data_IF_868400862720
#
_entry.id   IF_868400862720
#
_cell.length_a   1.000
_cell.length_b   1.000
_cell.length_c   1.000
_cell.angle_alpha   90.00
_cell.angle_beta   90.00
_cell.angle_gamma   90.00
#
_symmetry.space_group_name_H-M   'P 1'
#
loop_
_entity.id
_entity.type
_entity.pdbx_description
1 polymer ?
#
# COMPACT_ATOMS: atom_id res chain seq x y z
N UNK A 1 -14.45 -14.33 -32.61
CA UNK A 1 -14.18 -14.91 -31.61
C UNK A 1 -13.61 -14.34 -30.29
N UNK A 2 -12.35 -13.22 -30.75
CA UNK A 2 -11.54 -12.30 -29.99
C UNK A 2 -12.69 -11.73 -29.37
N UNK A 3 -13.73 -10.67 -29.88
CA UNK A 3 -14.89 -9.98 -28.82
C UNK A 3 -15.63 -11.05 -28.07
N UNK A 4 -15.73 -11.88 -28.22
CA UNK A 4 -16.59 -13.10 -27.56
C UNK A 4 -16.11 -13.15 -26.07
N UNK A 5 -14.89 -13.99 -25.88
CA UNK A 5 -13.46 -13.76 -25.16
C UNK A 5 -13.17 -12.95 -24.32
N UNK A 6 -13.62 -11.59 -24.60
CA UNK A 6 -13.22 -10.05 -23.90
C UNK A 6 -14.50 -9.94 -23.62
N UNK A 7 -15.31 -9.90 -24.02
CA UNK A 7 -17.06 -9.78 -23.25
C UNK A 7 -17.14 -10.65 -22.08
N UNK A 8 -16.36 -12.24 -22.46
CA UNK A 8 -16.66 -13.13 -21.14
C UNK A 8 -15.84 -12.73 -19.76
N UNK A 9 -14.00 -12.56 -20.03
CA UNK A 9 -13.75 -12.03 -19.22
C UNK A 9 -13.81 -10.61 -18.68
N UNK A 10 -14.79 -9.23 -19.99
CA UNK A 10 -15.35 -8.74 -18.79
C UNK A 10 -16.41 -8.68 -17.31
N UNK A 11 -17.00 -9.83 -17.95
CA UNK A 11 -18.12 -10.78 -17.31
C UNK A 11 -17.82 -11.27 -16.02
N UNK A 12 -16.73 -11.81 -16.18
CA UNK A 12 -15.79 -12.46 -15.64
C UNK A 12 -15.19 -11.95 -13.96
N UNK A 13 -14.44 -10.56 -14.45
CA UNK A 13 -14.28 -9.51 -13.31
C UNK A 13 -15.14 -9.10 -12.88
N UNK A 14 -16.35 -8.53 -13.25
CA UNK A 14 -17.36 -7.68 -12.70
C UNK A 14 -17.87 -9.23 -11.94
N UNK A 15 -18.16 -10.53 -12.43
CA UNK A 15 -18.62 -11.49 -11.03
C UNK A 15 -17.88 -11.28 -9.72
N UNK A 16 -16.47 -11.75 -10.16
CA UNK A 16 -15.76 -11.45 -9.00
C UNK A 16 -15.51 -10.04 -7.59
N UNK A 17 -15.94 -9.01 -8.62
CA UNK A 17 -16.14 -7.68 -8.05
C UNK A 17 -16.90 -8.02 -7.24
N UNK A 18 -18.26 -8.31 -7.71
CA UNK A 18 -19.51 -8.49 -6.59
C UNK A 18 -19.45 -9.61 -5.66
N UNK A 19 -18.78 -10.72 -5.53
CA UNK A 19 -18.29 -11.63 -4.41
C UNK A 19 -17.31 -11.32 -3.83
N UNK A 20 -16.42 -10.24 -4.13
CA UNK A 20 -15.60 -9.34 -3.08
C UNK A 20 -16.03 -8.70 -2.11
N UNK A 21 -17.09 -8.12 -2.77
CA UNK A 21 -17.94 -7.39 -2.03
C UNK A 21 -18.83 -7.39 -0.62
N UNK A 22 -19.45 -8.60 -1.26
CA UNK A 22 -20.46 -9.72 -0.04
C UNK A 22 -19.38 -10.23 0.94
N UNK A 23 -17.97 -10.56 0.41
CA UNK A 23 -17.00 -10.78 2.02
C UNK A 23 -17.05 -9.56 3.04
N UNK A 24 -16.94 -8.50 2.62
CA UNK A 24 -16.45 -7.39 3.41
C UNK A 24 -17.86 -6.50 4.04
N UNK A 25 -18.62 -6.89 3.26
CA UNK A 25 -19.91 -6.49 4.02
C UNK A 25 -20.02 -7.32 5.74
N UNK A 26 -19.56 -8.18 5.91
CA UNK A 26 -19.52 -9.14 7.36
C UNK A 26 -18.19 -8.73 7.82
N UNK A 27 -16.97 -7.56 7.83
CA UNK A 27 -16.42 -7.52 8.80
C UNK A 27 -16.19 -6.28 8.78
N UNK A 28 -15.95 -5.58 10.58
CA UNK A 28 -15.17 -3.97 10.78
C UNK A 28 -15.25 -2.53 10.35
N UNK A 29 -15.84 -2.13 11.00
CA UNK A 29 -15.79 -0.42 11.37
C UNK A 29 -14.34 -0.01 12.10
N UNK A 30 -13.65 1.14 11.76
CA UNK A 30 -13.81 2.45 12.55
C UNK A 30 -13.78 3.64 12.01
N UNK A 31 -14.24 4.24 13.38
CA UNK A 31 -14.52 6.17 13.31
C UNK A 31 -13.45 6.93 12.86
N UNK A 32 -13.58 7.47 11.83
CA UNK A 32 -13.03 9.41 11.61
C UNK A 32 -14.08 9.99 10.78
N UNK A 33 -14.56 11.39 11.52
CA UNK A 33 -15.48 12.49 10.61
C UNK A 33 -15.26 13.29 10.08
N UNK A 34 -15.46 13.97 9.42
CA UNK A 34 -15.68 15.48 8.79
C UNK A 34 -16.59 15.77 7.84
N UNK A 35 -17.70 16.99 7.98
CA UNK A 35 -18.60 17.10 7.85
C UNK A 35 -18.55 18.43 6.84
N UNK A 36 -20.17 18.53 6.69
CA UNK A 36 -20.25 19.58 5.63
C UNK A 36 -20.11 19.50 3.77
N UNK A 37 -20.53 19.73 2.81
CA UNK A 37 -22.20 20.97 2.66
C UNK A 37 -22.43 20.27 1.46
N UNK A 38 -24.08 20.93 1.27
CA UNK A 38 -24.64 21.38 0.46
C UNK A 38 -25.32 21.14 -0.92
N UNK A 39 -26.38 20.30 -1.19
CA UNK A 39 -26.94 19.61 -2.36
C UNK A 39 -27.80 19.17 -2.62
N UNK A 40 -29.46 19.61 -2.08
CA UNK A 40 -30.36 19.04 -2.54
C UNK A 40 -30.53 18.66 -4.15
N UNK A 41 -31.44 17.21 -4.36
CA UNK A 41 -31.57 17.00 -5.47
C UNK A 41 -30.71 16.01 -6.33
N UNK A 42 -30.17 15.10 -5.45
CA UNK A 42 -29.40 14.10 -6.47
C UNK A 42 -29.66 12.51 -5.94
N UNK A 43 -30.48 12.30 -4.59
CA UNK A 43 -30.17 11.05 -3.90
C UNK A 43 -30.45 9.64 -4.52
N UNK A 44 -30.95 9.63 -5.42
CA UNK A 44 -31.05 8.29 -6.07
C UNK A 44 -29.62 8.03 -6.86
N UNK A 45 -28.95 8.36 -7.16
CA UNK A 45 -27.25 8.05 -8.04
C UNK A 45 -26.34 8.21 -6.58
N UNK A 46 -26.20 9.15 -5.87
CA UNK A 46 -25.33 9.68 -4.85
C UNK A 46 -25.49 8.43 -3.61
N UNK A 47 -26.12 8.12 -3.40
CA UNK A 47 -26.28 6.74 -2.71
C UNK A 47 -25.65 5.32 -3.03
N UNK A 48 -26.21 5.24 -4.50
CA UNK A 48 -25.59 3.79 -5.18
C UNK A 48 -23.96 3.62 -5.33
N UNK A 49 -23.68 5.11 -5.94
CA UNK A 49 -22.51 5.53 -5.87
C UNK A 49 -21.38 5.93 -4.76
N UNK A 50 -22.41 5.86 -3.48
CA UNK A 50 -21.49 6.22 -2.07
C UNK A 50 -21.35 4.55 -1.49
N UNK A 51 -22.99 3.61 -1.46
CA UNK A 51 -22.60 1.90 -1.13
C UNK A 51 -21.80 1.23 -2.16
N UNK A 52 -21.15 1.76 -3.38
CA UNK A 52 -20.71 1.16 -4.31
C UNK A 52 -19.31 1.55 -4.24
N UNK A 53 -18.61 2.74 -3.96
CA UNK A 53 -17.50 3.14 -3.44
C UNK A 53 -17.14 3.19 -2.45
N UNK A 54 -17.98 2.92 -0.93
CA UNK A 54 -17.27 2.99 0.40
C UNK A 54 -18.25 2.17 0.89
N UNK A 55 -18.11 0.80 0.95
CA UNK A 55 -18.38 -0.36 2.09
C UNK A 55 -18.09 0.00 3.53
N UNK A 56 -17.46 1.28 3.82
CA UNK A 56 -16.94 1.33 5.35
C UNK A 56 -17.99 2.95 5.23
N UNK A 57 -19.17 3.27 4.70
CA UNK A 57 -19.51 4.80 4.81
C UNK A 57 -20.02 4.32 6.72
N UNK A 58 -19.32 5.83 7.27
CA UNK A 58 -19.84 5.93 8.56
C UNK A 58 -21.48 5.98 8.98
N UNK A 59 -21.34 5.54 10.13
CA UNK A 59 -22.97 5.47 10.55
C UNK A 59 -23.72 7.00 10.56
N UNK A 60 -23.07 8.21 10.59
CA UNK A 60 -23.60 9.41 10.16
C UNK A 60 -23.80 9.89 8.55
N UNK A 61 -22.87 9.07 7.93
CA UNK A 61 -23.34 9.00 6.52
C UNK A 61 -24.86 8.32 6.14
N UNK A 62 -25.10 7.33 6.92
CA UNK A 62 -26.19 6.48 6.79
C UNK A 62 -27.42 7.17 7.30
N UNK A 63 -27.09 7.82 8.36
CA UNK A 63 -28.15 8.50 9.09
C UNK A 63 -28.56 9.91 8.85
N UNK A 64 -27.61 10.69 8.01
CA UNK A 64 -28.15 11.22 7.35
C UNK A 64 -28.56 11.11 5.70
N UNK A 65 -28.68 9.93 6.11
CA UNK A 65 -29.16 9.33 4.33
C UNK A 65 -30.54 9.05 4.19
N UNK A 66 -31.23 8.14 5.42
CA UNK A 66 -32.38 8.27 6.06
C UNK A 66 -33.34 9.18 6.48
N UNK A 67 -32.53 10.08 7.49
CA UNK A 67 -33.05 11.38 8.03
C UNK A 67 -32.98 12.48 6.47
N UNK A 68 -34.56 12.20 5.85
CA UNK A 68 -34.55 12.68 4.50
C UNK A 68 -35.02 14.02 4.47
N UNK A 69 -35.68 14.65 6.27
CA UNK A 69 -35.87 16.28 6.49
C UNK A 69 -35.09 16.66 7.04
N UNK A 70 -33.92 16.19 7.82
CA UNK A 70 -32.82 16.57 8.03
C UNK A 70 -32.91 17.25 10.15
N UNK A 71 -33.97 16.60 10.25
CA UNK A 71 -34.49 16.50 11.63
C UNK A 71 -33.72 16.19 12.65
N UNK A 72 -32.69 15.40 12.91
CA UNK A 72 -31.64 14.28 13.69
C UNK A 72 -32.53 13.43 14.03
N UNK A 73 -33.33 12.93 13.68
CA UNK A 73 -34.19 11.81 14.03
C UNK A 73 -34.53 11.02 12.29
N UNK A 74 -34.88 9.62 13.02
CA UNK A 74 -35.67 8.60 11.70
C UNK A 74 -36.95 8.78 11.90
N UNK A 75 -38.17 8.93 11.51
CA UNK A 75 -39.71 8.87 11.44
C UNK A 75 -39.60 7.19 10.79
N UNK A 76 -41.01 6.31 11.39
CA UNK A 76 -41.44 5.75 10.05
C UNK A 76 -41.69 5.60 9.15
N UNK A 77 -41.78 6.80 8.56
CA UNK A 77 -42.64 7.09 6.90
C UNK A 77 -40.63 6.83 6.67
N UNK A 78 -39.51 7.67 7.00
CA UNK A 78 -38.37 7.06 6.44
C UNK A 78 -37.86 5.77 6.63
N UNK A 79 -37.90 5.29 7.62
CA UNK A 79 -37.91 4.04 7.89
C UNK A 79 -38.23 2.99 6.72
N UNK A 80 -39.42 3.18 6.79
CA UNK A 80 -40.25 2.48 5.45
C UNK A 80 -39.57 2.69 4.12
N UNK A 81 -39.63 3.92 3.78
CA UNK A 81 -38.79 4.31 2.49
C UNK A 81 -37.28 4.18 2.03
N UNK A 82 -36.67 3.79 3.39
CA UNK A 82 -35.24 3.41 2.92
C UNK A 82 -35.53 2.16 3.02
N UNK A 83 -35.93 1.04 3.41
CA UNK A 83 -37.16 -0.45 4.09
C UNK A 83 -36.55 -0.86 2.17
N UNK A 84 -37.94 -0.20 1.71
CA UNK A 84 -38.20 -0.46 0.61
C UNK A 84 -37.36 -0.09 -0.65
N UNK A 85 -36.91 1.11 -0.51
CA UNK A 85 -35.36 1.16 -1.61
C UNK A 85 -34.31 0.20 -1.53
N UNK A 86 -34.08 -0.18 -0.40
CA UNK A 86 -32.88 -1.41 0.10
C UNK A 86 -33.39 -2.77 -0.58
N UNK A 87 -34.65 -3.22 -0.32
CA UNK A 87 -34.76 -4.29 -0.44
C UNK A 87 -35.52 -3.93 -2.66
N UNK A 88 -35.65 -3.03 -2.97
CA UNK A 88 -35.55 -2.80 -4.91
C UNK A 88 -33.95 -2.95 -5.19
N UNK A 89 -33.45 -2.42 -4.39
CA UNK A 89 -31.86 -2.04 -4.51
C UNK A 89 -31.22 -3.56 -4.98
N UNK A 90 -31.86 -4.29 -3.57
CA UNK A 90 -31.12 -5.83 -3.62
C UNK A 90 -32.02 -6.98 -4.77
N UNK A 91 -32.99 -6.88 -4.97
CA UNK A 91 -33.31 -7.20 -5.99
C UNK A 91 -32.84 -7.06 -7.63
N UNK A 92 -32.92 -5.47 -7.82
CA UNK A 92 -32.00 -5.47 -9.12
C UNK A 92 -30.33 -5.82 -8.96
N UNK A 93 -29.80 -5.37 -8.43
CA UNK A 93 -28.40 -6.36 -7.79
C UNK A 93 -28.27 -7.45 -8.24
N UNK A 94 -29.33 -8.48 -8.14
CA UNK A 94 -29.66 -10.15 -7.95
C UNK A 94 -29.95 -10.19 -9.34
N UNK A 95 -30.80 -9.30 -10.14
CA UNK A 95 -31.31 -9.76 -11.39
C UNK A 95 -30.09 -9.07 -11.93
N UNK A 96 -29.67 -8.33 -12.09
CA UNK A 96 -27.77 -7.89 -12.67
C UNK A 96 -27.15 -9.29 -13.22
N UNK A 97 -26.67 -9.98 -11.48
CA UNK A 97 -26.37 -10.80 -11.42
C UNK A 97 -26.68 -12.08 -12.22
N UNK A 98 -27.94 -12.63 -11.74
CA UNK A 98 -28.92 -13.12 -12.81
C UNK A 98 -28.39 -13.26 -14.43
N UNK A 99 -28.30 -11.98 -14.98
CA UNK A 99 -28.24 -11.22 -16.23
C UNK A 99 -26.31 -11.58 -16.45
N UNK A 100 -26.09 -11.30 -15.97
CA UNK A 100 -24.42 -11.52 -16.34
C UNK A 100 -24.24 -13.06 -15.78
N UNK A 101 -24.78 -13.79 -15.02
CA UNK A 101 -24.45 -15.61 -15.11
C UNK A 101 -25.10 -15.85 -16.66
N UNK A 102 -26.43 -15.80 -16.52
CA UNK A 102 -27.08 -16.15 -17.93
C UNK A 102 -26.09 -15.59 -19.30
N UNK A 103 -25.41 -14.82 -19.66
CA UNK A 103 -24.99 -13.91 -20.58
C UNK A 103 -23.27 -14.64 -20.51
N UNK A 104 -22.87 -14.88 -19.08
CA UNK A 104 -21.59 -15.89 -19.32
C UNK A 104 -21.58 -16.94 -19.83
N UNK A 105 -22.76 -18.25 -19.41
CA UNK A 105 -22.97 -19.46 -19.16
C UNK A 105 -23.86 -19.32 -21.36
N UNK A 106 -24.02 -18.64 -22.11
CA UNK A 106 -23.97 -18.08 -23.18
C UNK A 106 -22.63 -17.81 -24.38
N UNK A 107 -21.93 -17.08 -23.28
CA UNK A 107 -20.68 -17.14 -24.09
C UNK A 107 -19.99 -17.99 -24.07
N UNK A 108 -19.98 -19.09 -22.85
CA UNK A 108 -19.37 -20.55 -22.87
C UNK A 108 -19.67 -20.91 -23.71
N UNK A 109 -21.08 -21.44 -23.97
CA UNK A 109 -21.43 -22.37 -25.03
C UNK A 109 -21.21 -21.83 -26.24
N UNK A 110 -20.89 -20.84 -26.85
CA UNK A 110 -20.45 -20.05 -27.93
C UNK A 110 -18.57 -20.64 -27.91
N UNK A 111 -18.27 -20.65 -26.79
CA UNK A 111 -17.19 -21.18 -27.30
C UNK A 111 -16.57 -22.14 -27.15
N UNK A 112 -17.86 -23.06 -26.56
CA UNK A 112 -17.42 -24.31 -26.37
C UNK A 112 -17.33 -24.91 -28.02
N UNK A 113 -18.79 -24.74 -28.22
CA UNK A 113 -19.27 -25.06 -30.47
C UNK A 113 -17.91 -24.37 -31.29
N UNK A 114 -17.30 -23.07 -30.80
CA UNK A 114 -16.16 -22.71 -31.82
C UNK A 114 -15.40 -23.85 -32.66
N UNK A 115 -15.17 -23.73 -33.90
CA UNK A 115 -14.33 -24.42 -34.75
C UNK A 115 -12.92 -24.10 -33.78
N UNK A 116 -11.91 -25.82 -34.31
CA UNK A 116 -10.91 -25.49 -33.63
C UNK A 116 -10.12 -24.49 -33.57
N UNK A 117 -9.37 -24.11 -35.37
CA UNK A 117 -8.84 -22.90 -35.57
C UNK A 117 -9.50 -21.52 -35.04
N UNK A 118 -10.19 -21.47 -34.81
CA UNK A 118 -10.87 -20.02 -34.10
C UNK A 118 -10.53 -20.65 -32.71
N UNK A 119 -10.43 -21.15 -31.61
CA UNK A 119 -9.94 -21.48 -30.17
C UNK A 119 -8.44 -21.57 -30.53
N UNK A 120 -7.53 -21.87 -31.78
CA UNK A 120 -6.11 -21.66 -31.67
C UNK A 120 -5.86 -20.14 -32.02
N UNK A 121 -6.72 -20.10 -32.73
CA UNK A 121 -6.68 -17.90 -32.98
C UNK A 121 -6.61 -17.10 -32.01
N UNK A 122 -7.79 -18.16 -30.56
CA UNK A 122 -7.85 -16.63 -29.42
C UNK A 122 -6.96 -17.41 -28.27
N UNK A 123 -6.36 -18.22 -28.21
CA UNK A 123 -5.31 -18.95 -27.61
C UNK A 123 -3.59 -17.90 -27.92
N UNK A 124 -3.72 -18.67 -29.30
CA UNK A 124 -2.02 -17.37 -29.67
C UNK A 124 -2.84 -15.94 -29.41
N UNK A 125 -4.17 -15.10 -29.48
CA UNK A 125 -4.06 -13.87 -29.20
C UNK A 125 -4.44 -13.49 -27.71
N UNK A 126 -4.79 -14.54 -26.72
CA UNK A 126 -4.02 -14.32 -25.15
C UNK A 126 -3.08 -14.53 -24.78
N UNK A 127 -2.18 -15.28 -25.77
CA UNK A 127 -0.62 -14.91 -24.82
C UNK A 127 0.07 -14.00 -25.91
N UNK A 128 -0.54 -13.60 -26.67
CA UNK A 128 0.24 -11.61 -26.99
C UNK A 128 -0.13 -11.19 -26.11
N UNK A 129 -1.63 -10.72 -25.54
CA UNK A 129 -2.36 -9.76 -24.55
C UNK A 129 -1.30 -9.75 -23.12
N UNK A 130 -1.26 -11.48 -22.84
CA UNK A 130 -0.33 -11.61 -21.87
C UNK A 130 1.37 -11.21 -21.77
N UNK A 131 1.54 -11.27 -23.31
CA UNK A 131 3.19 -10.67 -22.84
C UNK A 131 2.60 -9.22 -23.36
N UNK A 132 2.24 -8.69 -23.64
CA UNK A 132 1.76 -7.27 -23.49
C UNK A 132 1.67 -6.71 -22.36
N UNK A 133 1.23 -7.40 -21.44
CA UNK A 133 0.89 -6.72 -19.79
C UNK A 133 1.97 -6.90 -19.29
N UNK A 134 2.67 -8.20 -19.16
CA UNK A 134 3.94 -8.19 -19.10
C UNK A 134 4.68 -7.32 -19.39
N UNK A 135 5.46 -7.06 -20.60
CA UNK A 135 5.83 -6.31 -21.28
C UNK A 135 5.38 -4.67 -20.63
N UNK A 136 4.21 -4.06 -20.33
CA UNK A 136 4.44 -3.36 -19.65
C UNK A 136 4.24 -2.80 -18.28
N UNK A 137 4.19 -3.81 -17.36
CA UNK A 137 4.55 -3.74 -15.92
C UNK A 137 5.75 -4.05 -16.01
N UNK A 138 6.79 -4.42 -16.74
CA UNK A 138 8.07 -4.72 -16.70
C UNK A 138 8.55 -2.73 -17.06
N UNK A 139 8.18 -2.21 -18.33
CA UNK A 139 8.08 -0.86 -18.60
C UNK A 139 8.22 0.10 -16.96
N UNK A 140 6.85 -0.24 -16.24
CA UNK A 140 6.20 1.02 -14.85
C UNK A 140 7.08 0.62 -14.42
N UNK A 141 7.95 -0.89 -13.99
CA UNK A 141 9.14 -0.80 -12.97
C UNK A 141 10.20 -0.05 -13.00
N UNK A 142 10.62 -0.15 -14.38
CA UNK A 142 11.53 0.38 -15.03
C UNK A 142 11.63 2.07 -14.86
N UNK A 143 10.71 2.56 -15.30
CA UNK A 143 10.13 3.78 -15.26
C UNK A 143 9.82 4.65 -13.39
N UNK A 144 9.19 3.79 -12.49
CA UNK A 144 9.76 4.12 -11.38
C UNK A 144 11.16 3.87 -10.65
N UNK A 145 11.88 3.17 -11.26
CA UNK A 145 13.01 2.38 -11.01
C UNK A 145 13.98 3.42 -11.21
N UNK A 146 13.87 4.30 -12.28
CA UNK A 146 14.55 5.37 -12.95
C UNK A 146 14.10 6.79 -11.93
N UNK A 147 12.96 6.76 -11.87
CA UNK A 147 12.49 8.13 -10.76
C UNK A 147 13.15 8.04 -9.68
N UNK A 148 13.52 6.93 -8.99
CA UNK A 148 13.83 6.71 -7.83
C UNK A 148 15.51 7.00 -7.76
N UNK A 149 16.00 6.80 -9.13
CA UNK A 149 17.72 6.78 -9.05
C UNK A 149 17.40 8.29 -9.47
N UNK A 150 17.17 8.96 -9.91
CA UNK A 150 17.04 10.28 -10.22
C UNK A 150 16.87 11.59 -8.67
N UNK A 151 16.09 11.19 -8.37
CA UNK A 151 15.73 11.80 -6.85
C UNK A 151 16.90 11.43 -5.97
N UNK A 152 17.59 10.26 -5.64
CA UNK A 152 18.75 9.62 -5.39
C UNK A 152 20.00 10.56 -5.75
N UNK A 153 20.30 10.68 -6.56
CA UNK A 153 21.17 11.62 -7.66
C UNK A 153 20.79 13.03 -7.11
N UNK A 154 20.14 13.50 -7.52
CA UNK A 154 19.67 15.26 -6.88
C UNK A 154 20.17 15.15 -5.44
N UNK A 155 19.88 14.67 -4.27
CA UNK A 155 20.14 14.28 -3.06
C UNK A 155 21.57 14.37 -3.07
N UNK A 156 22.24 13.80 -3.62
CA UNK A 156 24.07 13.70 -3.82
C UNK A 156 24.02 15.26 -4.30
N UNK A 157 23.97 15.69 -5.21
CA UNK A 157 24.04 16.42 -5.84
C UNK A 157 24.01 18.06 -4.92
N UNK A 158 22.45 17.81 -4.41
CA UNK A 158 22.21 18.91 -3.27
C UNK A 158 23.35 19.01 -1.96
N UNK A 159 23.86 17.95 -1.62
CA UNK A 159 24.62 17.57 -0.58
C UNK A 159 26.06 18.42 -0.66
N UNK A 160 26.16 17.62 -2.24
CA UNK A 160 27.51 18.26 -2.85
C UNK A 160 27.67 19.68 -3.00
N UNK A 161 26.44 20.64 -3.05
CA UNK A 161 25.95 22.03 -3.93
C UNK A 161 26.15 22.72 -2.38
N UNK A 162 26.05 22.24 -1.12
CA UNK A 162 26.15 22.88 -0.13
C UNK A 162 27.27 23.37 0.72
N UNK A 163 28.50 22.78 0.23
CA UNK A 163 29.74 23.43 0.70
C UNK A 163 30.08 22.70 2.34
N UNK A 164 29.50 22.23 2.51
CA UNK A 164 29.84 21.94 3.76
C UNK A 164 30.05 20.32 4.71
N UNK A 165 30.27 19.23 3.47
CA UNK A 165 30.34 18.23 4.14
C UNK A 165 30.40 17.01 2.39
N UNK A 166 31.86 16.50 2.47
CA UNK A 166 31.88 15.13 1.82
C UNK A 166 30.57 14.62 1.65
N UNK A 167 30.26 14.18 0.04
CA UNK A 167 29.08 13.23 -0.68
C UNK A 167 29.98 11.87 0.18
N UNK A 168 31.25 11.48 0.52
CA UNK A 168 31.43 10.41 1.20
C UNK A 168 30.09 10.15 2.55
N UNK A 169 29.79 11.12 3.18
CA UNK A 169 28.14 10.99 4.41
C UNK A 169 27.73 9.46 3.68
N UNK A 170 26.56 10.09 2.97
CA UNK A 170 26.12 9.03 2.16
C UNK A 170 25.97 7.59 1.84
N UNK A 171 27.26 7.43 0.98
CA UNK A 171 27.74 6.40 0.63
C UNK A 171 28.50 5.72 1.94
N UNK A 172 29.01 6.37 3.01
CA UNK A 172 29.26 5.86 4.20
C UNK A 172 28.42 5.01 5.24
N UNK A 173 27.24 5.88 5.20
CA UNK A 173 25.93 5.26 5.86
C UNK A 173 25.67 4.08 5.15
N UNK A 174 25.60 4.06 4.02
CA UNK A 174 25.30 2.86 3.42
C UNK A 174 26.25 1.94 2.83
N UNK A 175 27.38 1.88 3.28
CA UNK A 175 28.52 1.26 3.78
C UNK A 175 28.49 0.38 5.46
N UNK A 176 28.32 1.76 5.85
CA UNK A 176 27.79 1.21 7.15
C UNK A 176 27.14 0.05 7.39
N UNK A 177 25.73 0.28 6.87
CA UNK A 177 24.57 -0.41 6.72
C UNK A 177 24.84 -1.72 6.11
N UNK A 178 25.15 -1.86 5.37
CA UNK A 178 25.86 -2.81 4.63
C UNK A 178 26.93 -4.04 5.22
N UNK A 179 28.12 -3.22 5.69
CA UNK A 179 29.01 -4.19 6.65
C UNK A 179 27.77 -4.89 8.19
N UNK A 180 27.25 -3.76 8.67
CA UNK A 180 25.97 -4.41 9.64
C UNK A 180 25.48 -5.88 9.25
N UNK A 181 24.86 -5.27 8.30
CA UNK A 181 23.70 -6.23 7.65
C UNK A 181 24.26 -7.80 7.53
N UNK A 182 25.25 -7.91 6.62
CA UNK A 182 26.14 -8.79 6.40
C UNK A 182 26.74 -9.63 7.83
N UNK A 183 26.57 -9.48 8.70
CA UNK A 183 26.81 -10.00 10.14
C UNK A 183 25.61 -9.89 11.04
N UNK A 184 24.36 -9.61 10.21
CA UNK A 184 22.92 -9.40 11.02
C UNK A 184 22.86 -9.06 12.09
N UNK A 185 21.86 -8.19 11.48
CA UNK A 185 21.06 -7.05 12.18
C UNK A 185 20.62 -7.74 13.56
N UNK A 186 19.83 -8.59 13.93
CA UNK A 186 19.58 -8.98 15.09
C UNK A 186 21.04 -9.56 16.16
N UNK A 187 22.00 -9.79 15.58
CA UNK A 187 23.24 -10.02 16.19
C UNK A 187 23.78 -8.46 16.68
N UNK A 188 23.64 -7.41 15.72
CA UNK A 188 24.11 -6.18 16.10
C UNK A 188 23.25 -5.78 17.14
N UNK A 189 21.29 -6.10 16.80
CA UNK A 189 20.63 -5.11 18.28
C UNK A 189 20.67 -5.55 19.12
N UNK A 190 21.45 -6.77 19.22
CA UNK A 190 21.14 -7.34 20.88
C UNK A 190 22.60 -6.80 21.28
N UNK A 191 23.47 -7.26 20.91
CA UNK A 191 25.02 -6.49 20.92
C UNK A 191 24.96 -5.07 21.26
N UNK A 192 24.29 -3.96 20.71
CA UNK A 192 24.23 -2.68 21.17
C UNK A 192 23.40 -2.32 22.04
N UNK A 193 22.16 -3.33 22.45
CA UNK A 193 21.47 -3.19 23.77
C UNK A 193 21.74 -3.18 24.44
N UNK A 194 23.33 -3.93 24.98
CA UNK A 194 24.16 -4.16 26.55
C UNK A 194 25.03 -3.41 26.17
N UNK A 195 25.14 -2.81 25.13
CA UNK A 195 26.96 -2.01 24.91
C UNK A 195 26.21 -0.23 25.50
N UNK A 196 24.74 -0.02 25.30
CA UNK A 196 24.10 1.20 25.55
C UNK A 196 23.83 1.26 26.98
N UNK A 197 23.49 0.39 27.83
CA UNK A 197 23.03 -0.19 29.27
C UNK A 197 24.51 -0.41 29.91
N UNK A 198 25.73 -0.71 29.95
CA UNK A 198 26.68 -0.43 30.06
C UNK A 198 27.60 0.63 29.94
N UNK A 199 26.93 1.59 29.14
CA UNK A 199 27.82 3.16 28.65
C UNK A 199 26.98 4.09 29.26
N UNK A 200 25.62 4.11 29.52
CA UNK A 200 24.83 5.20 30.38
C UNK A 200 24.58 5.32 31.94
N UNK A 201 24.95 6.35 32.75
CA UNK A 201 24.78 6.04 33.88
C UNK A 201 23.33 7.15 34.42
N UNK A 202 22.89 7.36 32.99
CA UNK A 202 21.46 8.58 32.54
C UNK A 202 20.64 7.66 32.07
N UNK A 203 18.83 7.44 32.28
CA UNK A 203 17.91 6.52 31.84
C UNK A 203 17.59 6.85 30.57
N UNK A 204 18.10 8.04 29.83
CA UNK A 204 18.28 8.08 28.31
C UNK A 204 19.10 6.78 27.50
N UNK A 205 17.79 6.12 26.47
CA UNK A 205 18.25 5.04 25.65
C UNK A 205 18.91 5.52 24.20
N UNK A 206 19.44 6.58 24.54
CA UNK A 206 20.23 6.91 23.00
C UNK A 206 21.66 6.01 22.95
N UNK A 207 21.74 6.18 21.94
CA UNK A 207 23.43 5.17 20.93
C UNK A 207 24.02 6.47 21.13
N UNK A 208 25.44 6.32 22.14
CA UNK A 208 26.65 7.18 21.75
C UNK A 208 27.60 6.59 21.16
N UNK A 209 28.36 7.44 20.67
CA UNK A 209 29.78 7.01 19.36
C UNK A 209 30.29 5.81 20.41
N UNK A 210 30.28 5.56 21.85
CA UNK A 210 31.36 5.03 22.55
C UNK A 210 30.94 3.59 22.55
N UNK A 211 29.40 3.49 22.51
CA UNK A 211 28.14 2.55 23.23
C UNK A 211 28.26 1.89 21.27
N UNK A 212 28.18 2.58 20.25
CA UNK A 212 28.30 2.26 19.21
C UNK A 212 29.77 1.52 18.84
N UNK A 213 30.64 1.90 18.62
CA UNK A 213 32.01 1.42 18.48
C UNK A 213 32.42 -0.25 19.44
N UNK A 214 31.79 -0.08 20.61
CA UNK A 214 31.79 -1.49 21.47
C UNK A 214 30.95 -2.51 20.43
N UNK A 215 29.82 -1.82 20.19
CA UNK A 215 28.91 -2.91 19.31
C UNK A 215 29.50 -3.73 18.03
N UNK A 216 30.19 -2.77 17.27
CA UNK A 216 30.80 -2.99 15.67
C UNK A 216 32.00 -3.39 16.21
N UNK A 217 32.21 -3.80 17.35
CA UNK A 217 33.82 -4.66 17.92
C UNK A 217 33.43 -6.03 18.00
N UNK A 218 32.39 -6.16 18.65
CA UNK A 218 31.62 -7.25 19.33
C UNK A 218 31.37 -8.04 17.57
N UNK A 219 30.62 -7.57 16.97
CA UNK A 219 29.49 -7.92 15.49
C UNK A 219 31.00 -8.43 14.35
N UNK A 220 32.22 -7.85 14.80
CA UNK A 220 33.43 -8.01 13.76
C UNK A 220 33.30 -7.30 12.70
N UNK A 221 33.19 -5.85 12.80
CA UNK A 221 32.63 -4.74 11.63
C UNK A 221 34.05 -3.44 12.18
N UNK A 222 34.83 -3.52 11.43
CA UNK A 222 36.19 -2.81 11.27
C UNK A 222 35.13 -1.29 11.86
N UNK A 223 35.57 -0.79 12.76
CA UNK A 223 34.66 0.69 13.04
C UNK A 223 35.48 1.49 12.95
N UNK A 224 37.10 1.50 12.77
CA UNK A 224 37.83 2.59 11.86
C UNK A 224 37.49 3.18 10.69
N UNK A 225 36.74 2.27 10.46
CA UNK A 225 36.83 2.59 8.61
C UNK A 225 35.31 3.65 8.90
N UNK A 226 34.80 3.88 9.22
CA UNK A 226 33.62 5.07 9.85
C UNK A 226 33.28 5.85 10.86
N UNK A 227 33.15 7.28 10.68
CA UNK A 227 33.04 8.43 11.33
C UNK A 227 31.85 7.77 11.93
N UNK A 228 31.73 7.44 12.57
CA UNK A 228 30.74 6.62 13.98
C UNK A 228 30.24 8.50 14.70
N UNK A 229 30.53 9.61 14.78
CA UNK A 229 29.20 10.36 15.13
C UNK A 229 28.44 11.28 13.92
N UNK A 230 29.36 10.87 13.01
CA UNK A 230 28.13 11.21 11.36
C UNK A 230 27.39 10.13 11.56
N UNK A 231 27.56 9.19 11.58
CA UNK A 231 27.15 8.28 11.32
C UNK A 231 25.63 7.51 12.29
N UNK A 232 25.63 8.41 13.72
CA UNK A 232 24.34 8.86 14.66
C UNK A 232 24.01 9.99 14.74
N UNK A 233 24.65 11.12 14.39
CA UNK A 233 24.38 11.75 13.65
C UNK A 233 22.90 11.99 11.99
N UNK A 234 23.23 11.04 11.77
CA UNK A 234 22.73 10.99 10.59
C UNK A 234 21.54 10.08 10.97
N UNK A 235 21.81 9.33 11.59
CA UNK A 235 20.40 8.02 11.99
C UNK A 235 19.33 8.78 12.95
N UNK A 236 19.60 9.81 13.44
CA UNK A 236 19.23 10.85 14.71
C UNK A 236 18.99 12.44 14.09
N UNK A 237 19.05 12.51 12.74
CA UNK A 237 18.43 13.36 12.17
C UNK A 237 17.17 14.88 12.88
N UNK A 238 16.37 13.49 13.04
CA UNK A 238 14.54 13.81 13.25
C UNK A 238 15.00 14.42 14.69
N UNK A 239 15.70 13.99 15.51
CA UNK A 239 15.84 14.11 16.66
C UNK A 239 17.59 15.08 17.48
N UNK A 240 17.64 16.03 16.50
CA UNK A 240 18.39 16.70 17.21
C UNK A 240 19.94 16.23 17.40
N UNK A 241 19.93 15.00 16.18
CA UNK A 241 21.45 14.08 16.39
C UNK A 241 21.41 13.05 17.08
N UNK A 242 20.61 13.17 17.88
CA UNK A 242 20.57 11.86 19.29
C UNK A 242 19.56 11.05 18.40
N UNK A 243 20.45 9.64 18.59
CA UNK A 243 20.05 8.41 17.95
C UNK A 243 19.51 7.17 18.84
N UNK A 244 17.96 6.91 18.94
CA UNK A 244 17.78 5.61 19.48
C UNK A 244 18.29 4.61 18.92
N UNK A 245 18.37 3.44 19.52
CA UNK A 245 18.63 1.88 19.67
C UNK A 245 17.78 1.77 18.01
N UNK A 246 16.64 1.78 17.86
CA UNK A 246 15.37 1.44 17.27
C UNK A 246 15.38 2.40 15.81
N UNK A 247 16.05 3.43 15.97
CA UNK A 247 16.24 4.13 14.91
C UNK A 247 17.34 3.87 13.94
N UNK A 248 18.34 3.88 15.24
CA UNK A 248 19.43 2.98 14.19
C UNK A 248 19.47 2.04 13.22
N UNK A 249 18.77 0.93 13.96
CA UNK A 249 18.40 -0.64 13.53
C UNK A 249 17.33 -0.84 12.42
N UNK A 250 16.26 0.44 12.61
CA UNK A 250 15.44 0.61 11.05
C UNK A 250 16.45 0.96 10.34
N UNK A 251 17.03 2.04 10.32
CA UNK A 251 18.39 2.55 9.73
C UNK A 251 18.83 2.00 8.75
N UNK A 252 19.64 1.16 9.54
CA UNK A 252 20.71 -0.35 9.26
C UNK A 252 19.64 -1.16 8.29
N UNK A 253 18.48 -1.28 9.04
CA UNK A 253 17.44 -2.50 7.91
C UNK A 253 17.09 -1.44 6.58
N UNK A 254 17.00 -0.67 6.51
CA UNK A 254 16.53 0.30 5.45
C UNK A 254 17.31 0.44 4.39
N UNK A 255 19.08 0.89 4.91
CA UNK A 255 20.26 0.54 4.06
C UNK A 255 21.04 -0.08 3.63
N UNK A 256 20.83 -1.20 4.02
CA UNK A 256 21.78 -1.93 4.20
C UNK A 256 20.70 -3.48 3.36
N UNK A 257 19.76 -3.43 3.67
CA UNK A 257 18.48 -4.51 3.27
C UNK A 257 18.67 -3.79 1.56
N UNK A 258 18.87 -3.86 0.72
CA UNK A 258 18.43 -3.44 -0.40
C UNK A 258 17.35 -4.42 -1.11
N UNK A 259 16.20 -4.15 -1.32
CA UNK A 259 15.08 -4.69 -1.89
C UNK A 259 15.35 -5.98 -2.81
N UNK A 260 15.69 -7.00 -1.91
CA UNK A 260 15.61 -8.35 -2.84
C UNK A 260 14.56 -8.68 -3.42
#
# INVERSE_FOLDING_TARGET
MKRVADQLLKVKRLLRKMQKRRMTISSNSPLHAKQANGGRRRASSAFVEMMKNNPNASMDELFSYVDGDGDGSIDEVEWIEFTKRRMEMQRQSVEERNRLLATQKMLQERLRKAPPEAKEREKKGRAYAEKREAMQTEYESLVESNVFLKERLEEVVKANKAGGGSGKGVLEIERFAKAVTARGVENFDNILGSAILDDSDDEDEYVTPSALRLALSNVGVDHTSFNLRDVCYYFGKSNRGNVTRQMLVDGVVMYGGGRQ
#
